data_IF_173515255214
#
_entry.id   IF_173515255214
#
_cell.length_a   1.000
_cell.length_b   1.000
_cell.length_c   1.000
_cell.angle_alpha   90.00
_cell.angle_beta   90.00
_cell.angle_gamma   90.00
#
_symmetry.space_group_name_H-M   'P 1'
#
loop_
_entity.id
_entity.type
_entity.pdbx_description
1 polymer ?
#
# COMPACT_ATOMS: atom_id res chain seq x y z
N UNK A 1 -48.09 -30.99 41.57
CA UNK A 1 -47.34 -31.74 40.87
C UNK A 1 -47.58 -30.46 39.64
N UNK A 2 -46.65 -30.47 39.06
CA UNK A 2 -46.13 -29.19 37.92
C UNK A 2 -45.18 -30.22 36.92
N UNK A 3 -45.77 -30.25 35.97
CA UNK A 3 -44.91 -30.72 35.11
C UNK A 3 -44.90 -30.00 34.03
N UNK A 4 -43.41 -29.36 33.76
CA UNK A 4 -42.77 -28.89 33.05
C UNK A 4 -42.70 -29.54 31.73
N UNK A 5 -43.37 -28.93 30.73
CA UNK A 5 -43.04 -29.37 28.97
C UNK A 5 -42.21 -28.52 28.32
N UNK A 6 -40.53 -28.77 28.61
CA UNK A 6 -39.61 -28.27 27.60
C UNK A 6 -39.89 -28.55 26.22
N UNK A 7 -40.06 -27.85 25.67
CA UNK A 7 -40.31 -27.87 23.87
C UNK A 7 -39.14 -27.54 23.56
N UNK A 8 -38.58 -28.73 23.06
CA UNK A 8 -37.02 -28.98 22.22
C UNK A 8 -37.75 -28.19 20.93
N UNK A 9 -36.61 -26.91 20.54
CA UNK A 9 -36.61 -26.70 18.85
C UNK A 9 -35.87 -27.43 18.39
N UNK A 10 -36.02 -28.09 17.17
CA UNK A 10 -35.08 -28.38 16.51
C UNK A 10 -35.00 -27.42 15.33
N UNK A 11 -33.33 -27.29 15.32
CA UNK A 11 -32.54 -26.40 14.70
C UNK A 11 -32.73 -27.17 13.04
N UNK A 12 -33.02 -26.17 12.01
CA UNK A 12 -33.05 -27.36 10.95
C UNK A 12 -31.81 -27.02 9.89
N UNK A 13 -30.62 -27.38 10.00
CA UNK A 13 -29.06 -27.53 9.06
C UNK A 13 -30.01 -27.09 8.21
N UNK A 14 -29.45 -26.06 7.53
CA UNK A 14 -29.62 -25.61 6.05
C UNK A 14 -28.47 -26.21 5.28
N UNK A 15 -28.58 -27.24 4.44
CA UNK A 15 -27.99 -28.03 3.23
C UNK A 15 -28.18 -27.34 1.81
N UNK A 16 -26.70 -26.43 2.03
CA UNK A 16 -26.66 -25.62 0.87
C UNK A 16 -26.17 -26.85 -0.43
N UNK A 17 -27.45 -26.57 -1.22
CA UNK A 17 -26.85 -27.00 -2.31
C UNK A 17 -26.31 -26.44 -3.81
N UNK A 18 -25.06 -27.01 -4.01
CA UNK A 18 -23.78 -26.75 -4.93
C UNK A 18 -25.01 -27.02 -6.13
N UNK A 19 -25.60 -26.15 -6.45
CA UNK A 19 -25.72 -25.69 -7.86
C UNK A 19 -24.71 -25.85 -8.92
N UNK A 20 -24.33 -26.88 -9.81
CA UNK A 20 -23.12 -26.91 -10.62
C UNK A 20 -22.98 -25.06 -11.50
N UNK A 21 -22.40 -24.14 -11.03
CA UNK A 21 -21.87 -22.96 -11.53
C UNK A 21 -21.07 -23.22 -12.85
N UNK A 22 -22.15 -23.38 -14.22
CA UNK A 22 -21.11 -23.05 -15.13
C UNK A 22 -19.96 -22.06 -15.19
N UNK A 23 -19.06 -22.56 -15.60
CA UNK A 23 -17.68 -21.67 -15.97
C UNK A 23 -16.43 -21.03 -14.65
N UNK A 24 -16.57 -22.15 -13.71
CA UNK A 24 -15.89 -22.24 -12.74
C UNK A 24 -14.26 -22.77 -13.04
N UNK A 25 -14.30 -23.16 -14.21
CA UNK A 25 -13.32 -24.12 -14.36
C UNK A 25 -12.50 -23.55 -15.29
N UNK A 26 -12.61 -22.63 -15.91
CA UNK A 26 -11.56 -22.32 -17.03
C UNK A 26 -10.20 -21.19 -16.50
N UNK A 27 -9.50 -22.59 -15.25
CA UNK A 27 -8.28 -22.02 -14.97
C UNK A 27 -7.22 -23.10 -15.98
N UNK A 28 -6.72 -22.45 -16.57
CA UNK A 28 -5.60 -23.48 -17.73
C UNK A 28 -4.68 -24.01 -16.84
N UNK A 29 -4.83 -25.52 -17.03
CA UNK A 29 -3.87 -26.66 -15.70
C UNK A 29 -3.09 -26.40 -16.85
N UNK A 30 -1.84 -25.77 -16.09
CA UNK A 30 -0.44 -25.96 -16.74
C UNK A 30 -0.49 -27.71 -16.82
N UNK A 31 -0.12 -28.15 -18.15
CA UNK A 31 0.76 -29.53 -18.48
C UNK A 31 1.21 -29.77 -17.29
N UNK A 32 0.78 -30.54 -16.36
CA UNK A 32 1.41 -31.79 -15.39
C UNK A 32 1.44 -32.79 -16.29
N UNK A 33 2.66 -33.47 -16.79
CA UNK A 33 2.44 -34.86 -16.95
C UNK A 33 1.79 -35.99 -16.87
N UNK A 34 1.05 -36.38 -17.41
CA UNK A 34 0.70 -37.93 -16.86
C UNK A 34 1.64 -38.87 -16.04
N UNK A 35 0.92 -39.02 -14.73
CA UNK A 35 1.49 -39.87 -13.78
C UNK A 35 -0.28 -40.95 -13.36
N UNK A 36 -0.12 -42.08 -12.86
CA UNK A 36 -0.81 -42.91 -12.66
C UNK A 36 -1.54 -42.76 -11.43
N UNK A 37 -2.65 -42.88 -11.46
CA UNK A 37 -3.33 -43.08 -9.97
C UNK A 37 -3.14 -44.11 -8.53
N UNK A 38 -2.55 -43.66 -7.71
CA UNK A 38 -2.83 -44.41 -6.52
C UNK A 38 -1.71 -43.81 -5.65
N UNK A 39 -2.10 -42.48 -4.99
CA UNK A 39 -1.48 -43.15 -3.34
C UNK A 39 -2.39 -41.48 -2.87
N UNK A 40 -2.68 -42.10 -1.35
CA UNK A 40 -3.00 -41.27 -0.49
C UNK A 40 -2.50 -39.61 -0.01
N UNK A 41 -2.94 -38.50 -0.05
CA UNK A 41 -2.61 -37.38 -0.31
C UNK A 41 -2.15 -36.87 0.97
N UNK A 42 -1.08 -37.32 1.92
CA UNK A 42 -0.27 -36.62 2.87
C UNK A 42 -0.76 -35.28 2.69
N UNK A 43 -1.21 -34.94 3.74
CA UNK A 43 -1.32 -33.37 3.81
C UNK A 43 0.33 -32.87 4.56
N UNK A 44 0.56 -32.06 3.53
CA UNK A 44 2.19 -31.45 3.81
C UNK A 44 2.13 -30.68 5.35
N UNK A 45 3.11 -31.22 6.52
CA UNK A 45 2.82 -30.51 7.98
C UNK A 45 3.09 -29.04 7.71
N UNK A 46 2.95 -28.18 7.74
CA UNK A 46 3.22 -27.11 8.17
C UNK A 46 4.60 -26.72 8.68
N UNK A 47 6.02 -26.50 8.30
CA UNK A 47 7.06 -26.53 7.88
C UNK A 47 7.44 -25.11 9.02
N UNK A 48 7.70 -24.90 10.28
CA UNK A 48 7.72 -23.35 10.44
C UNK A 48 9.39 -23.10 10.55
N UNK A 49 9.81 -22.05 9.87
CA UNK A 49 11.04 -22.13 9.49
C UNK A 49 11.08 -20.37 10.11
N UNK A 50 11.85 -20.36 11.85
CA UNK A 50 12.55 -19.90 12.18
C UNK A 50 13.87 -19.83 11.97
N UNK A 51 14.78 -18.90 11.19
CA UNK A 51 15.77 -18.24 11.49
C UNK A 51 17.31 -19.44 10.98
N UNK A 52 18.10 -18.61 10.19
CA UNK A 52 19.03 -18.67 10.52
C UNK A 52 19.91 -17.94 9.00
N UNK A 53 20.69 -16.61 9.91
CA UNK A 53 21.59 -15.93 8.65
C UNK A 53 22.52 -16.92 8.32
N UNK A 54 23.16 -16.77 6.85
CA UNK A 54 24.54 -16.74 6.45
C UNK A 54 24.64 -17.18 4.97
N UNK A 55 25.38 -16.22 3.90
CA UNK A 55 25.72 -16.68 2.84
C UNK A 55 26.83 -17.09 3.22
N UNK A 56 27.71 -17.58 2.32
CA UNK A 56 27.76 -17.23 0.67
C UNK A 56 28.05 -17.83 -0.48
N UNK A 57 27.79 -17.59 -1.26
CA UNK A 57 28.56 -18.11 -2.83
C UNK A 57 28.24 -19.58 -3.70
N UNK A 58 27.84 -19.22 -4.58
CA UNK A 58 27.97 -19.96 -5.89
C UNK A 58 28.11 -18.95 -6.77
N UNK A 59 29.50 -19.36 -7.56
CA UNK A 59 29.68 -18.39 -9.41
C UNK A 59 29.37 -19.34 -9.93
N UNK A 60 27.66 -19.13 -10.59
CA UNK A 60 27.22 -19.58 -12.33
C UNK A 60 28.01 -18.64 -12.86
N UNK A 61 28.91 -18.56 -13.46
CA UNK A 61 29.26 -18.28 -14.86
C UNK A 61 28.36 -18.53 -16.44
N UNK A 62 27.95 -17.71 -16.74
CA UNK A 62 26.99 -18.22 -18.13
C UNK A 62 27.29 -17.13 -18.72
N UNK A 63 28.73 -16.72 -19.15
CA UNK A 63 29.25 -16.41 -20.74
C UNK A 63 28.01 -16.34 -21.62
N UNK A 64 27.45 -15.01 -22.14
CA UNK A 64 26.84 -15.27 -23.19
C UNK A 64 27.73 -13.95 -23.95
N UNK A 65 27.68 -13.96 -25.44
CA UNK A 65 28.53 -13.55 -26.29
C UNK A 65 28.37 -12.20 -26.60
N UNK A 66 29.75 -11.74 -26.88
CA UNK A 66 29.74 -10.29 -26.79
C UNK A 66 29.14 -10.33 -28.75
N UNK A 67 28.27 -9.46 -28.77
CA UNK A 67 27.84 -8.82 -30.30
C UNK A 67 28.45 -7.18 -30.34
N UNK A 68 29.66 -6.67 -30.56
CA UNK A 68 30.13 -5.96 -30.95
C UNK A 68 29.53 -4.78 -31.83
N UNK A 69 28.38 -4.03 -30.86
CA UNK A 69 28.43 -2.55 -31.92
C UNK A 69 29.42 -1.66 -32.07
N UNK A 70 29.36 -0.94 -32.79
CA UNK A 70 30.23 0.03 -33.88
C UNK A 70 30.47 0.74 -32.94
N UNK A 71 31.75 1.76 -32.26
CA UNK A 71 30.74 3.19 -31.69
C UNK A 71 30.75 4.13 -32.23
N UNK A 72 29.75 4.82 -31.99
CA UNK A 72 28.86 6.04 -32.35
C UNK A 72 30.09 7.30 -32.08
N UNK A 73 30.50 8.20 -33.20
CA UNK A 73 31.32 9.16 -33.09
C UNK A 73 30.64 10.50 -32.48
N UNK A 74 30.96 10.27 -31.34
CA UNK A 74 30.01 11.82 -30.63
C UNK A 74 31.32 12.85 -31.35
N UNK A 75 30.30 13.53 -32.26
CA UNK A 75 30.72 14.67 -32.55
C UNK A 75 30.94 15.89 -31.52
N UNK A 76 31.76 16.20 -30.75
CA UNK A 76 32.42 17.52 -29.95
C UNK A 76 31.77 18.72 -30.45
N UNK A 77 30.16 19.02 -30.88
CA UNK A 77 30.11 20.71 -30.88
C UNK A 77 30.76 21.41 -29.69
N UNK A 78 31.38 22.26 -30.29
CA UNK A 78 32.38 23.84 -29.08
C UNK A 78 31.30 24.17 -28.41
N UNK A 79 31.12 24.41 -27.13
CA UNK A 79 30.14 25.12 -26.37
C UNK A 79 30.24 26.87 -26.88
N UNK A 80 29.46 27.70 -26.95
CA UNK A 80 29.89 29.19 -27.05
C UNK A 80 30.49 29.74 -25.79
N UNK A 81 31.05 30.74 -26.04
CA UNK A 81 31.70 31.62 -25.03
C UNK A 81 30.51 31.87 -24.29
N UNK A 82 31.11 31.87 -22.71
CA UNK A 82 30.15 32.52 -21.28
C UNK A 82 30.46 34.34 -21.58
N UNK A 83 29.36 34.46 -21.82
CA UNK A 83 28.85 35.94 -21.13
C UNK A 83 29.30 35.76 -19.40
N UNK A 84 30.20 36.17 -18.86
CA UNK A 84 30.24 37.18 -17.40
C UNK A 84 28.31 37.01 -17.35
N UNK A 85 27.88 36.53 -16.17
CA UNK A 85 26.99 37.47 -15.12
C UNK A 85 27.50 37.33 -14.04
N UNK A 86 27.46 38.47 -13.79
CA UNK A 86 28.06 38.42 -12.10
C UNK A 86 26.73 38.23 -11.37
N UNK A 87 26.47 37.35 -11.03
CA UNK A 87 25.80 36.95 -9.95
C UNK A 87 26.19 36.76 -8.59
N UNK A 88 25.76 37.99 -7.91
CA UNK A 88 26.16 38.30 -6.37
C UNK A 88 25.93 36.63 -5.75
N UNK A 89 27.22 36.24 -4.83
CA UNK A 89 26.53 35.01 -4.19
C UNK A 89 25.99 35.70 -3.11
N UNK A 90 24.22 35.25 -3.11
CA UNK A 90 24.07 35.00 -1.61
C UNK A 90 23.93 33.72 -1.74
N UNK A 91 25.13 33.10 -0.37
CA UNK A 91 24.63 32.09 0.58
C UNK A 91 23.78 31.71 1.01
N UNK A 92 22.74 30.92 0.43
CA UNK A 92 21.03 30.67 0.64
C UNK A 92 21.70 29.09 0.84
N UNK A 93 22.36 29.18 2.56
CA UNK A 93 21.96 27.66 3.21
C UNK A 93 21.01 27.69 3.94
N UNK A 94 19.89 27.40 3.27
CA UNK A 94 18.29 27.31 3.74
C UNK A 94 17.83 25.96 2.47
N UNK A 95 17.98 24.93 2.62
CA UNK A 95 17.38 23.27 2.27
C UNK A 95 17.59 22.14 2.97
N UNK A 96 17.83 22.29 4.26
CA UNK A 96 17.26 21.65 5.42
C UNK A 96 17.08 21.64 6.58
N UNK A 97 16.49 23.00 6.72
CA UNK A 97 15.20 23.08 7.99
C UNK A 97 14.00 22.54 7.80
N UNK A 98 13.43 22.96 6.35
CA UNK A 98 12.30 22.85 5.99
C UNK A 98 11.29 21.54 6.34
N UNK A 99 11.77 21.09 5.90
CA UNK A 99 11.99 19.45 5.39
C UNK A 99 11.63 18.46 6.62
N UNK A 100 12.23 18.97 7.72
CA UNK A 100 11.83 18.66 9.46
C UNK A 100 10.91 18.48 9.89
N UNK A 101 10.58 20.38 9.44
CA UNK A 101 9.30 20.59 9.78
C UNK A 101 8.08 20.40 9.30
N UNK A 102 8.37 20.02 8.21
CA UNK A 102 6.57 19.34 7.18
C UNK A 102 6.62 17.90 7.62
N UNK A 103 7.68 17.57 8.00
CA UNK A 103 7.49 16.14 8.41
C UNK A 103 6.72 15.90 9.61
N UNK A 104 7.34 17.24 10.51
CA UNK A 104 6.33 17.00 12.18
C UNK A 104 5.27 17.34 11.99
N UNK A 105 4.54 18.05 11.16
CA UNK A 105 3.68 19.03 10.81
C UNK A 105 2.63 17.64 10.46
N UNK A 106 2.93 16.68 9.28
CA UNK A 106 2.16 16.01 9.06
C UNK A 106 1.90 14.88 10.01
N UNK A 107 2.74 14.44 10.95
CA UNK A 107 2.55 13.73 11.91
C UNK A 107 1.57 13.95 12.83
N UNK A 108 1.67 15.01 13.52
CA UNK A 108 0.94 16.40 14.28
C UNK A 108 -0.74 16.52 13.58
N UNK A 109 -0.85 16.43 12.17
CA UNK A 109 -1.89 16.08 11.40
C UNK A 109 -2.54 15.15 11.89
N UNK A 110 -1.80 13.97 11.39
CA UNK A 110 -2.61 12.77 11.78
C UNK A 110 -3.14 12.26 12.86
N UNK A 111 -2.00 12.62 13.90
CA UNK A 111 -2.23 12.47 15.09
C UNK A 111 -3.97 12.99 15.61
N UNK A 112 -3.94 14.17 15.62
CA UNK A 112 -5.18 15.19 15.55
C UNK A 112 -6.07 14.35 14.98
N UNK A 113 -5.88 14.11 13.92
CA UNK A 113 -7.07 13.22 12.85
C UNK A 113 -7.67 11.83 13.60
N UNK A 114 -6.46 11.23 14.56
CA UNK A 114 -7.03 9.93 15.07
C UNK A 114 -7.26 9.71 16.49
N UNK A 115 -7.78 11.44 16.75
CA UNK A 115 -8.10 11.99 17.92
C UNK A 115 -9.88 11.86 17.75
N UNK A 116 -9.81 12.41 16.86
CA UNK A 116 -11.75 12.55 16.47
C UNK A 116 -12.94 11.84 16.68
N UNK A 117 -13.77 11.95 17.06
CA UNK A 117 -14.67 11.24 17.22
C UNK A 117 -15.27 9.78 16.27
N UNK A 118 -14.91 8.76 15.96
CA UNK A 118 -15.40 7.87 14.95
C UNK A 118 -16.37 6.85 15.11
N UNK A 119 -16.39 6.65 13.63
CA UNK A 119 -17.62 5.07 13.76
C UNK A 119 -16.54 3.92 13.76
N UNK A 120 -15.55 4.25 13.40
CA UNK A 120 -14.82 2.97 13.55
C UNK A 120 -14.41 2.31 14.29
N UNK A 121 -14.31 1.05 14.76
CA UNK A 121 -14.18 0.29 15.63
C UNK A 121 -12.49 -0.05 16.34
N UNK A 122 -12.38 -0.07 17.81
CA UNK A 122 -11.11 0.33 18.19
C UNK A 122 -9.70 -0.15 17.92
N UNK A 123 -10.32 -1.87 17.15
CA UNK A 123 -9.40 -2.49 15.79
C UNK A 123 -8.88 -2.04 14.75
N UNK A 124 -9.57 -1.60 14.04
CA UNK A 124 -9.87 -0.79 12.77
C UNK A 124 -9.11 0.33 13.28
N UNK A 125 -9.24 1.03 13.84
CA UNK A 125 -8.43 2.24 13.97
C UNK A 125 -7.21 1.98 14.32
N UNK A 126 -6.90 1.15 14.95
CA UNK A 126 -5.29 0.79 15.44
C UNK A 126 -4.55 0.18 14.08
N UNK A 127 -5.62 -0.47 13.57
CA UNK A 127 -5.31 -1.25 12.05
C UNK A 127 -4.58 -0.35 10.94
N UNK A 128 -5.41 0.77 10.81
CA UNK A 128 -5.23 1.89 9.84
C UNK A 128 -3.96 3.07 10.42
N UNK A 129 -4.24 3.53 11.70
CA UNK A 129 -2.93 3.95 12.27
C UNK A 129 -1.57 3.05 11.45
N UNK A 130 -1.72 2.00 11.97
CA UNK A 130 -0.41 1.17 11.45
C UNK A 130 0.24 1.31 10.14
N UNK A 131 -0.89 0.79 9.38
CA UNK A 131 -0.66 0.76 7.87
C UNK A 131 -0.23 2.47 7.53
N UNK A 132 -0.87 3.59 7.85
CA UNK A 132 -0.46 4.84 7.58
C UNK A 132 0.63 5.24 8.24
N UNK A 133 1.32 4.52 9.41
CA UNK A 133 2.23 4.85 10.24
C UNK A 133 3.59 4.19 9.67
N UNK A 134 3.38 3.34 9.24
CA UNK A 134 4.45 2.13 8.54
C UNK A 134 4.32 2.47 6.96
N UNK A 135 4.01 3.30 6.06
CA UNK A 135 3.80 3.74 5.14
C UNK A 135 4.94 4.90 4.50
N UNK A 136 5.15 4.76 3.11
CA UNK A 136 5.99 5.68 2.39
C UNK A 136 5.33 7.05 2.98
N UNK A 137 4.24 7.88 3.14
CA UNK A 137 3.89 8.70 3.78
C UNK A 137 4.40 9.70 4.16
N UNK A 138 5.77 9.33 4.70
CA UNK A 138 6.83 10.29 5.82
C UNK A 138 8.16 10.77 4.95
N UNK A 139 8.30 9.35 4.05
CA UNK A 139 9.18 10.08 2.70
C UNK A 139 8.88 10.71 1.83
N UNK A 140 8.30 10.84 1.21
CA UNK A 140 7.75 11.25 -0.32
C UNK A 140 7.36 12.10 0.17
N UNK A 141 8.40 13.70 -0.66
CA UNK A 141 7.32 14.77 -0.17
C UNK A 141 5.59 15.35 -1.14
N UNK A 142 5.74 14.40 -2.46
CA UNK A 142 4.49 14.27 -2.95
C UNK A 142 3.38 13.36 -1.91
N UNK A 143 3.28 12.32 -1.53
CA UNK A 143 2.87 11.86 -0.61
C UNK A 143 2.31 12.77 0.38
N UNK A 144 3.49 13.48 0.95
CA UNK A 144 3.16 14.50 1.99
C UNK A 144 2.07 15.50 2.12
N UNK A 145 2.38 16.13 0.76
CA UNK A 145 1.84 17.03 0.63
C UNK A 145 0.14 16.97 0.18
N UNK A 146 0.30 15.74 -0.81
CA UNK A 146 -1.09 15.46 -0.95
C UNK A 146 -2.64 15.26 0.30
N UNK A 147 -1.40 14.49 1.50
CA UNK A 147 -1.99 13.81 2.34
C UNK A 147 -2.32 14.86 3.72
N UNK A 148 -1.34 15.88 3.16
CA UNK A 148 -1.55 17.27 4.29
C UNK A 148 -3.36 18.03 3.59
N UNK A 149 -3.08 17.66 2.07
CA UNK A 149 -4.21 18.46 1.40
C UNK A 149 -5.76 17.66 1.67
N UNK A 150 -5.58 16.64 1.59
CA UNK A 150 -7.01 15.62 2.34
C UNK A 150 -7.14 16.30 3.17
N UNK A 151 -6.55 16.00 4.35
CA UNK A 151 -6.70 16.48 5.69
C UNK A 151 -7.30 17.81 6.02
N UNK A 152 -6.13 18.62 5.56
CA UNK A 152 -7.17 20.06 5.36
C UNK A 152 -8.18 20.44 4.66
N UNK A 153 -8.80 20.04 3.84
CA UNK A 153 -10.00 20.05 2.93
C UNK A 153 -11.00 19.13 3.53
N UNK A 154 -10.47 18.14 4.68
CA UNK A 154 -11.83 17.46 5.43
C UNK A 154 -12.12 18.27 6.23
N UNK A 155 -11.07 18.98 6.96
CA UNK A 155 -11.13 20.09 7.96
C UNK A 155 -11.53 21.24 7.87
N UNK A 156 -11.87 22.01 6.34
CA UNK A 156 -12.36 22.87 5.95
C UNK A 156 -13.88 22.28 5.69
N UNK A 157 -14.72 21.19 6.21
CA UNK A 157 -15.73 20.58 6.05
C UNK A 157 -16.23 21.38 4.40
N UNK A 158 -15.16 20.73 3.14
CA UNK A 158 -15.57 20.38 1.86
C UNK A 158 -16.05 18.75 1.89
N UNK A 159 -16.96 18.84 0.96
CA UNK A 159 -17.98 17.99 0.48
C UNK A 159 -16.82 16.10 0.18
N UNK A 160 -16.92 15.17 1.22
CA UNK A 160 -16.38 14.41 1.46
C UNK A 160 -16.30 13.73 0.44
N UNK A 161 -17.20 12.92 -0.46
CA UNK A 161 -17.19 12.34 -1.43
C UNK A 161 -16.37 13.40 -2.61
N UNK A 162 -15.29 14.39 -2.18
CA UNK A 162 -14.84 14.96 -3.47
C UNK A 162 -13.67 14.91 -3.06
N UNK A 163 -13.57 14.40 -1.59
CA UNK A 163 -11.98 14.33 -1.26
C UNK A 163 -12.00 12.72 -1.15
N UNK A 164 -12.90 11.83 -1.48
CA UNK A 164 -12.92 10.44 -1.55
C UNK A 164 -12.39 10.16 -3.24
N UNK A 165 -12.79 11.28 -4.07
CA UNK A 165 -12.46 11.01 -5.25
C UNK A 165 -10.84 11.92 -5.35
N UNK A 166 -11.06 12.81 -5.20
CA UNK A 166 -9.28 13.31 -5.06
C UNK A 166 -8.37 12.12 -4.27
N UNK A 167 -8.19 11.00 -3.46
CA UNK A 167 -7.33 10.27 -2.85
C UNK A 167 -7.49 9.02 -3.63
N UNK A 168 -8.92 8.47 -4.73
CA UNK A 168 -8.27 7.68 -5.58
C UNK A 168 -7.70 7.71 -6.69
N UNK A 169 -7.89 8.90 -7.54
CA UNK A 169 -7.03 9.69 -8.43
C UNK A 169 -5.76 9.99 -8.21
N UNK A 170 -5.20 10.19 -6.52
CA UNK A 170 -4.19 10.32 -6.36
C UNK A 170 -3.69 8.73 -6.68
N UNK A 171 -3.98 7.73 -5.69
CA UNK A 171 -4.05 6.48 -5.82
C UNK A 171 -3.94 6.04 -7.25
N UNK A 172 -4.60 6.19 -8.41
CA UNK A 172 -4.62 5.76 -10.02
C UNK A 172 -2.99 6.33 -10.08
N UNK A 173 -2.61 7.64 -10.30
CA UNK A 173 -1.44 8.15 -10.32
C UNK A 173 0.05 7.42 -9.51
N UNK A 174 -0.48 7.00 -7.98
CA UNK A 174 0.61 7.06 -7.50
C UNK A 174 0.02 5.39 -7.06
N UNK A 175 0.28 4.09 -7.75
CA UNK A 175 0.30 2.92 -7.10
C UNK A 175 0.68 2.57 -5.76
N UNK A 176 2.04 2.79 -4.99
CA UNK A 176 2.92 2.63 -3.98
C UNK A 176 2.11 3.08 -2.89
N UNK A 177 1.29 4.38 -3.19
CA UNK A 177 0.47 5.13 -2.16
C UNK A 177 -0.72 3.80 -1.03
N UNK A 178 0.20 3.10 -0.53
CA UNK A 178 -1.11 2.09 0.34
C UNK A 178 -1.81 2.99 1.49
N UNK A 179 -1.33 3.87 1.57
CA UNK A 179 -1.27 4.79 2.70
C UNK A 179 -3.34 5.39 2.70
N UNK A 180 -3.73 5.56 1.22
CA UNK A 180 -4.67 6.32 0.36
C UNK A 180 -6.22 6.00 1.14
N UNK A 181 -6.09 4.41 0.83
CA UNK A 181 -7.38 3.88 1.67
C UNK A 181 -7.58 3.78 2.62
N UNK A 182 -6.67 3.12 4.16
CA UNK A 182 -6.44 3.50 5.15
C UNK A 182 -7.09 4.93 5.68
N UNK A 183 -6.31 6.10 5.15
CA UNK A 183 -6.78 7.32 5.19
C UNK A 183 -7.98 7.76 4.63
N UNK A 184 -8.72 7.34 3.79
CA UNK A 184 -10.23 7.53 3.12
C UNK A 184 -11.08 6.90 4.19
N UNK A 185 -11.26 5.98 4.51
CA UNK A 185 -11.69 5.28 5.66
C UNK A 185 -11.55 5.73 6.88
N UNK A 186 -10.44 6.79 7.24
CA UNK A 186 -10.39 7.58 8.64
C UNK A 186 -11.20 8.46 7.96
N UNK A 187 -11.05 9.55 7.66
CA UNK A 187 -11.89 10.84 6.77
C UNK A 187 -13.26 10.03 7.25
N UNK A 188 -13.82 8.98 5.78
CA UNK A 188 -14.72 9.03 6.04
C UNK A 188 -15.81 8.60 7.65
N UNK A 189 -15.07 8.40 8.51
CA UNK A 189 -16.03 7.50 9.28
C UNK A 189 -15.81 8.55 10.62
N UNK A 190 -14.94 9.42 10.54
CA UNK A 190 -14.91 10.57 11.50
C UNK A 190 -15.71 11.80 10.99
N UNK A 191 -15.97 11.78 12.70
CA UNK A 191 -17.35 12.98 13.08
C UNK A 191 -16.43 14.62 13.47
N UNK A 192 -16.56 15.70 12.44
CA UNK A 192 -16.24 17.12 13.04
C UNK A 192 -16.74 17.20 13.85
N UNK A 193 -16.89 17.61 15.00
CA UNK A 193 -17.65 18.42 16.10
C UNK A 193 -17.87 19.87 15.61
N UNK A 194 -19.52 20.24 15.33
CA UNK A 194 -19.49 21.34 14.76
C UNK A 194 -19.80 22.15 15.69
#
# INVERSE_FOLDING_TARGET
MTEKNESKTKMKSYQFKHQNIQGWNDCPALLCSQSKPNRKIRRPKRVSSYVSFLNPATNDTLTVGTKQVPPLKLEISTPPPFTKCDIQASTSNSVTQNDKKESEYIKIELAQLFTLKTRLTEKEMCLFKKQIGESDIFQDEVSKRAALSFINDFKRHLDITHIGEDILEFRQHHSDAIWCLPLWKVLQSAEIES
#
